data_IF_426400932590
#
_entry.id   IF_426400932590
#
_cell.length_a   1.000
_cell.length_b   1.000
_cell.length_c   1.000
_cell.angle_alpha   90.00
_cell.angle_beta   90.00
_cell.angle_gamma   90.00
#
_symmetry.space_group_name_H-M   'P 1'
#
loop_
_entity.id
_entity.type
_entity.pdbx_description
1 polymer ?
#
# COMPACT_ATOMS: atom_id res chain seq x y z
N UNK A 1 4.97 -13.00 19.19
CA UNK A 1 4.54 -12.24 17.76
C UNK A 1 5.28 -11.70 16.97
N UNK A 2 6.08 -11.57 16.16
CA UNK A 2 6.39 -10.94 15.17
C UNK A 2 5.89 -9.87 14.42
N UNK A 3 6.06 -8.96 14.12
CA UNK A 3 5.18 -7.78 13.27
C UNK A 3 5.76 -7.16 12.55
N UNK A 4 5.92 -6.58 11.59
CA UNK A 4 6.28 -6.16 10.37
C UNK A 4 5.48 -4.65 9.38
N UNK A 5 5.84 -3.51 9.94
CA UNK A 5 5.07 -2.65 9.62
C UNK A 5 5.92 -1.76 8.62
N UNK A 6 5.23 -1.68 7.80
CA UNK A 6 5.80 -0.51 6.74
C UNK A 6 5.00 0.85 6.42
N UNK A 7 6.09 1.78 6.56
CA UNK A 7 5.38 2.88 6.40
C UNK A 7 5.97 4.32 6.04
N UNK A 8 5.57 5.41 5.37
CA UNK A 8 6.28 6.63 4.80
C UNK A 8 6.78 7.33 6.00
N UNK A 9 7.47 7.96 6.14
CA UNK A 9 8.13 8.52 7.19
C UNK A 9 8.20 10.66 6.54
N UNK A 10 7.69 11.29 7.10
CA UNK A 10 7.79 12.61 7.32
C UNK A 10 9.03 13.28 6.40
N UNK A 11 10.06 12.46 6.12
CA UNK A 11 11.34 12.62 5.70
C UNK A 11 10.90 12.27 4.26
N UNK A 12 10.06 11.32 4.31
CA UNK A 12 9.73 10.91 2.24
C UNK A 12 10.99 9.83 2.57
N UNK A 13 10.68 8.96 3.57
CA UNK A 13 11.62 7.15 3.39
C UNK A 13 10.52 6.42 3.52
N UNK A 14 10.13 5.69 2.55
CA UNK A 14 9.98 3.94 3.41
C UNK A 14 10.83 3.52 4.13
N UNK A 15 10.19 2.57 5.40
CA UNK A 15 10.67 2.42 7.19
C UNK A 15 10.07 1.06 6.86
N UNK A 16 10.94 0.22 7.56
CA UNK A 16 10.63 -1.18 8.04
C UNK A 16 10.76 -0.81 9.35
N UNK A 17 9.85 -1.48 10.45
CA UNK A 17 9.69 -1.79 11.61
C UNK A 17 9.59 -3.14 11.81
N UNK A 18 10.42 -3.63 12.07
CA UNK A 18 10.47 -5.25 12.73
C UNK A 18 10.19 -5.41 14.15
N UNK A 19 9.51 -5.30 14.83
CA UNK A 19 9.43 -6.11 16.34
C UNK A 19 10.00 -7.43 16.83
N UNK A 20 10.49 -7.94 15.82
CA UNK A 20 11.21 -8.99 16.30
C UNK A 20 13.16 -8.89 16.27
N UNK A 21 13.48 -8.24 15.60
CA UNK A 21 15.20 -7.50 15.87
C UNK A 21 15.15 -6.36 16.42
N UNK A 22 14.37 -5.28 16.54
CA UNK A 22 14.70 -4.16 17.09
C UNK A 22 13.51 -3.45 16.96
N UNK A 23 13.41 -2.55 18.31
CA UNK A 23 12.17 -1.61 17.43
C UNK A 23 12.89 -0.02 17.44
N UNK A 24 13.70 -0.45 16.23
CA UNK A 24 14.17 1.02 15.59
C UNK A 24 13.79 0.86 13.97
N UNK A 25 13.04 1.43 13.77
CA UNK A 25 12.91 1.38 11.97
C UNK A 25 14.00 1.66 11.21
N UNK A 26 13.91 0.28 10.05
CA UNK A 26 15.32 0.58 9.18
C UNK A 26 14.63 1.50 7.93
N UNK A 27 15.64 2.66 7.38
CA UNK A 27 15.07 3.18 6.25
C UNK A 27 15.22 2.08 4.65
N UNK A 28 14.57 1.84 4.02
CA UNK A 28 14.32 0.77 2.78
C UNK A 28 14.35 1.64 1.12
N UNK A 29 13.65 2.58 1.50
CA UNK A 29 13.94 3.73 0.05
C UNK A 29 13.92 5.13 0.55
N UNK A 30 14.42 6.01 -0.46
CA UNK A 30 14.33 7.48 -0.08
C UNK A 30 13.32 7.73 -1.05
N UNK A 31 12.87 9.00 -1.23
CA UNK A 31 12.09 9.87 -1.72
C UNK A 31 10.99 9.10 -2.25
N UNK A 32 10.39 8.00 -1.15
CA UNK A 32 9.10 7.59 -1.23
C UNK A 32 7.66 8.96 -0.92
N UNK A 33 7.06 9.18 -1.68
CA UNK A 33 6.42 10.45 -1.28
C UNK A 33 4.66 9.91 -0.88
N UNK A 34 4.43 8.55 -1.44
CA UNK A 34 2.88 8.30 -1.36
C UNK A 34 3.27 6.57 -1.25
N UNK A 35 2.47 5.53 -0.27
CA UNK A 35 2.19 3.95 -0.44
C UNK A 35 1.08 3.90 0.01
N UNK A 36 -0.07 3.26 -0.76
CA UNK A 36 -1.01 2.78 -0.77
C UNK A 36 -1.32 0.98 -0.77
N UNK A 37 -1.89 0.74 0.10
CA UNK A 37 -2.12 -0.73 0.26
C UNK A 37 -3.67 -1.23 -0.07
N UNK A 38 -3.72 -2.21 -0.93
CA UNK A 38 -5.73 -2.70 -1.27
C UNK A 38 -5.08 -3.90 -0.87
N UNK A 39 -6.52 -4.58 -0.19
CA UNK A 39 -6.50 -5.93 -0.16
C UNK A 39 -7.04 -6.84 -0.85
N UNK A 40 -6.58 -7.79 -1.79
CA UNK A 40 -7.45 -8.68 -2.80
C UNK A 40 -8.34 -9.45 -1.56
N UNK A 41 -9.51 -9.49 -2.14
CA UNK A 41 -10.54 -10.18 -1.38
C UNK A 41 -10.88 -11.60 -2.25
N UNK A 42 -11.24 -13.07 -1.73
CA UNK A 42 -11.82 -13.93 -2.21
C UNK A 42 -13.17 -13.80 -2.19
N UNK A 43 -13.81 -13.72 -2.83
CA UNK A 43 -15.62 -13.73 -3.29
C UNK A 43 -15.55 -15.21 -3.60
N UNK A 44 -16.56 -15.50 -2.70
CA UNK A 44 -17.79 -16.97 -2.99
C UNK A 44 -16.62 -18.09 -3.08
N UNK A 45 -16.11 -18.19 -2.02
CA UNK A 45 -15.06 -19.76 -2.29
C UNK A 45 -14.11 -19.24 -3.42
N UNK A 46 -13.56 -18.39 -3.88
CA UNK A 46 -12.41 -18.25 -5.22
C UNK A 46 -11.30 -18.15 -4.85
N UNK A 47 -10.22 -19.00 -4.96
CA UNK A 47 -8.80 -18.99 -4.28
C UNK A 47 -7.88 -17.77 -5.22
N UNK A 48 -8.21 -17.36 -6.02
CA UNK A 48 -8.06 -15.28 -6.26
C UNK A 48 -8.81 -14.85 -6.02
N UNK A 49 -7.67 -13.16 -5.67
CA UNK A 49 -8.78 -11.94 -5.66
C UNK A 49 -9.77 -11.89 -7.05
N UNK A 50 -10.77 -11.23 -6.22
CA UNK A 50 -12.14 -10.88 -6.97
C UNK A 50 -12.24 -9.82 -7.43
N UNK A 51 -11.55 -8.45 -6.40
CA UNK A 51 -11.77 -7.36 -6.19
C UNK A 51 -10.26 -6.75 -5.04
N UNK A 52 -10.11 -5.84 -5.29
CA UNK A 52 -8.95 -5.18 -4.36
C UNK A 52 -9.33 -3.95 -3.91
N UNK A 53 -9.77 -3.59 -2.25
CA UNK A 53 -10.35 -2.76 -1.71
C UNK A 53 -9.12 -2.21 -0.66
N UNK A 54 -9.81 -0.87 -0.17
CA UNK A 54 -8.81 -0.21 1.20
C UNK A 54 -9.06 -0.77 2.17
N UNK A 55 -8.41 -0.45 3.07
CA UNK A 55 -8.54 -1.04 4.92
C UNK A 55 -9.92 -0.51 5.27
N UNK A 56 -10.13 1.05 4.68
CA UNK A 56 -12.08 1.75 5.26
C UNK A 56 -12.68 0.65 4.89
N UNK A 57 -12.51 -0.33 3.88
CA UNK A 57 -13.73 -1.55 3.38
C UNK A 57 -13.60 -2.69 4.16
N UNK A 58 -12.90 -3.03 5.12
CA UNK A 58 -12.41 -4.20 5.60
C UNK A 58 -13.51 -3.76 7.22
N UNK A 59 -14.16 -4.99 7.23
CA UNK A 59 -15.02 -5.05 8.41
C UNK A 59 -15.12 -6.07 9.72
N UNK A 60 -14.16 -5.72 10.79
CA UNK A 60 -13.81 -7.05 12.09
C UNK A 60 -14.55 -8.06 11.84
N UNK A 61 -15.48 -7.87 12.30
CA UNK A 61 -16.67 -8.31 12.74
C UNK A 61 -17.63 -9.37 11.45
N UNK A 62 -17.38 -9.53 10.23
CA UNK A 62 -17.69 -9.91 8.91
C UNK A 62 -17.30 -11.50 9.10
N UNK A 63 -18.06 -12.37 8.98
CA UNK A 63 -17.86 -13.77 8.77
C UNK A 63 -17.31 -14.01 7.51
N UNK A 64 -16.41 -15.18 7.68
CA UNK A 64 -15.51 -16.25 6.88
C UNK A 64 -16.48 -15.96 5.24
N UNK A 65 -15.92 -15.64 4.29
CA UNK A 65 -17.04 -16.15 3.28
C UNK A 65 -17.98 -15.02 2.72
N UNK A 66 -18.47 -14.71 3.30
CA UNK A 66 -19.21 -12.85 3.15
C UNK A 66 -18.67 -11.62 2.82
N UNK A 67 -17.76 -12.16 2.37
CA UNK A 67 -16.84 -10.66 1.34
C UNK A 67 -17.65 -9.90 0.25
N UNK A 68 -17.43 -8.91 0.23
CA UNK A 68 -18.10 -8.41 -0.70
C UNK A 68 -16.72 -7.01 -1.53
N UNK A 69 -17.22 -6.44 -2.14
CA UNK A 69 -16.31 -5.48 -2.42
C UNK A 69 -16.35 -4.04 -2.24
N UNK A 70 -17.12 -3.71 -1.44
CA UNK A 70 -17.93 -3.49 -0.62
C UNK A 70 -17.84 -2.86 0.99
N UNK A 71 -17.54 -4.44 1.21
CA UNK A 71 -17.55 -4.61 2.25
C UNK A 71 -16.53 -6.01 2.72
N UNK A 72 -15.44 -5.93 3.27
CA UNK A 72 -14.80 -7.06 3.03
C UNK A 72 -14.48 -7.92 4.52
N UNK A 73 -14.11 -9.24 4.71
CA UNK A 73 -13.91 -9.66 5.84
C UNK A 73 -12.57 -10.05 5.91
N UNK A 74 -11.66 -9.40 7.11
CA UNK A 74 -9.73 -10.32 6.78
C UNK A 74 -9.52 -11.84 6.80
N UNK A 75 -10.15 -12.39 7.09
CA UNK A 75 -10.23 -13.67 6.67
C UNK A 75 -10.42 -13.81 5.21
N UNK A 76 -10.95 -13.17 4.98
CA UNK A 76 -11.40 -13.17 3.06
C UNK A 76 -9.93 -13.01 2.28
N UNK A 77 -8.87 -12.03 2.99
CA UNK A 77 -7.79 -11.36 2.35
C UNK A 77 -6.95 -12.37 1.81
N UNK A 78 -6.87 -12.85 0.23
CA UNK A 78 -6.02 -13.99 -0.06
C UNK A 78 -5.00 -13.14 -0.90
N UNK A 79 -4.61 -11.85 -0.98
CA UNK A 79 -3.28 -10.91 -1.41
C UNK A 79 -3.56 -9.50 -1.46
N UNK A 80 -2.15 -9.35 -1.50
CA UNK A 80 -1.96 -7.56 -1.32
C UNK A 80 -1.68 -6.83 -2.34
N UNK A 81 -2.11 -5.72 -2.35
CA UNK A 81 -1.60 -4.93 -4.17
C UNK A 81 -1.23 -3.89 -3.02
N UNK A 82 0.60 -3.58 -3.41
CA UNK A 82 0.70 -2.02 -3.25
C UNK A 82 1.06 -1.23 -4.24
N UNK A 83 1.00 -0.50 -3.91
CA UNK A 83 1.41 0.97 -4.89
C UNK A 83 2.27 1.73 -4.41
N UNK A 84 3.59 2.30 -4.60
CA UNK A 84 4.54 3.87 -3.98
C UNK A 84 4.96 4.40 -5.13
N UNK A 85 4.97 5.59 -4.91
CA UNK A 85 5.44 6.89 -6.13
C UNK A 85 6.64 7.25 -5.56
N UNK A 86 7.46 7.42 -6.10
CA UNK A 86 8.73 7.68 -5.93
C UNK A 86 8.87 9.04 -6.65
N UNK A 87 9.44 10.06 -6.10
CA UNK A 87 10.07 11.57 -6.33
C UNK A 87 11.70 11.41 -6.61
N UNK A 88 11.94 12.54 -7.42
CA UNK A 88 13.54 12.21 -8.16
C UNK A 88 13.73 13.51 -7.18
N UNK A 89 14.96 13.16 -6.22
CA UNK A 89 15.76 14.30 -5.09
C UNK A 89 15.28 15.30 -5.54
N UNK A 90 16.35 15.93 -7.28
CA UNK A 90 16.01 17.01 -7.98
C UNK A 90 14.86 17.64 -8.10
N UNK A 91 13.91 18.39 -7.65
CA UNK A 91 12.79 19.30 -8.23
C UNK A 91 12.64 19.99 -9.40
N UNK A 92 13.55 20.26 -9.97
CA UNK A 92 13.89 21.28 -11.50
C UNK A 92 13.98 20.02 -12.36
N UNK A 93 13.78 18.32 -12.52
CA UNK A 93 14.69 17.90 -13.72
C UNK A 93 13.77 17.95 -14.88
N UNK A 94 12.09 18.46 -14.72
CA UNK A 94 11.32 18.49 -15.88
C UNK A 94 11.40 19.81 -16.23
N UNK A 95 11.33 20.14 -17.90
CA UNK A 95 11.27 21.59 -18.47
C UNK A 95 10.44 22.30 -17.90
N UNK A 96 9.19 21.38 -17.79
CA UNK A 96 7.90 22.39 -17.29
C UNK A 96 7.39 21.67 -16.33
N UNK A 97 6.76 22.67 -15.51
CA UNK A 97 6.04 21.93 -14.26
C UNK A 97 4.66 21.13 -14.66
N UNK A 98 4.80 20.02 -13.32
CA UNK A 98 3.35 19.33 -13.84
C UNK A 98 2.41 19.23 -12.34
N UNK A 99 1.62 19.04 -12.76
CA UNK A 99 0.05 18.98 -11.86
C UNK A 99 0.14 17.61 -10.27
N UNK A 100 0.53 17.14 -10.17
CA UNK A 100 0.75 15.74 -9.24
C UNK A 100 -0.71 15.92 -8.05
N UNK A 101 -1.89 14.97 -7.91
CA UNK A 101 -2.38 14.68 -6.82
C UNK A 101 -1.78 14.03 -5.85
N UNK A 102 -1.52 14.45 -4.60
CA UNK A 102 -1.39 13.56 -3.76
C UNK A 102 -2.46 13.07 -2.77
N UNK A 103 -1.80 11.81 -1.85
CA UNK A 103 -2.98 11.14 -1.27
C UNK A 103 -3.64 11.86 -0.59
N UNK A 104 -3.62 13.21 -0.41
CA UNK A 104 -4.34 13.93 0.45
C UNK A 104 -5.03 14.10 -0.12
N UNK A 105 -5.15 14.50 -1.92
CA UNK A 105 -6.56 15.02 -2.55
C UNK A 105 -6.18 16.18 -2.83
N UNK A 106 -4.69 16.57 -2.32
CA UNK A 106 -4.07 18.20 -2.53
C UNK A 106 -3.13 18.00 -3.84
N UNK A 107 -3.32 19.05 -5.16
CA UNK A 107 -2.68 19.37 -6.28
C UNK A 107 -1.49 19.85 -5.81
N UNK A 108 -0.28 19.42 -6.20
CA UNK A 108 1.37 19.93 -6.33
C UNK A 108 1.80 20.08 -7.60
N UNK A 109 2.14 21.26 -7.56
CA UNK A 109 3.11 21.53 -9.01
C UNK A 109 4.09 22.21 -9.16
N UNK A 110 4.92 21.28 -9.56
CA UNK A 110 6.09 20.96 -9.46
C UNK A 110 7.30 20.54 -10.85
N UNK A 111 8.33 20.63 -10.77
CA UNK A 111 9.04 20.14 -11.93
C UNK A 111 10.07 18.55 -11.53
N UNK A 112 9.44 17.85 -10.44
CA UNK A 112 9.56 17.03 -9.97
C UNK A 112 9.47 15.50 -10.62
N UNK A 113 10.66 14.71 -11.36
CA UNK A 113 10.32 13.32 -12.07
C UNK A 113 9.70 12.84 -10.61
N UNK A 114 8.38 11.93 -11.51
CA UNK A 114 7.38 10.96 -10.30
C UNK A 114 7.65 9.83 -11.02
N UNK A 115 7.92 8.24 -10.63
CA UNK A 115 7.85 6.80 -11.03
C UNK A 115 6.87 6.56 -9.64
N UNK A 116 5.73 5.76 -10.76
CA UNK A 116 4.96 4.94 -9.70
C UNK A 116 5.37 3.35 -9.96
N UNK A 117 5.66 2.85 -8.22
CA UNK A 117 5.90 1.33 -8.75
C UNK A 117 4.66 0.49 -8.11
N UNK A 118 4.44 0.11 -8.31
CA UNK A 118 3.15 -1.18 -7.92
C UNK A 118 3.63 -2.48 -7.65
N UNK A 119 2.80 -3.67 -7.33
CA UNK A 119 3.19 -5.03 -7.13
C UNK A 119 2.08 -5.57 -6.48
N UNK A 120 1.73 -6.78 -6.55
CA UNK A 120 0.53 -7.73 -5.91
C UNK A 120 1.62 -9.04 -5.20
N UNK A 121 1.38 -9.35 -4.02
CA UNK A 121 1.56 -10.05 -3.27
C UNK A 121 0.48 -11.09 -3.06
N UNK A 122 0.65 -12.17 -2.89
CA UNK A 122 -0.31 -13.58 -2.66
C UNK A 122 0.49 -13.87 -1.27
N UNK A 123 -0.93 -14.38 -0.72
CA UNK A 123 -0.55 -14.65 0.86
C UNK A 123 -0.86 -16.42 0.49
N UNK A 124 0.15 -17.04 0.85
CA UNK A 124 0.21 -18.81 0.58
C UNK A 124 -0.78 -19.28 1.60
N UNK A 125 -0.94 -19.21 2.66
CA UNK A 125 -1.19 -19.54 3.84
C UNK A 125 -2.93 -19.18 3.81
N UNK A 126 -3.64 -18.85 2.84
CA UNK A 126 -5.19 -18.47 2.84
C UNK A 126 -5.26 -18.74 1.52
N UNK A 127 -4.58 -19.30 0.56
CA UNK A 127 -5.46 -19.80 -0.43
C UNK A 127 -5.53 -21.62 -0.35
N UNK A 128 -6.84 -21.40 0.09
CA UNK A 128 -7.44 -22.73 0.41
C UNK A 128 -7.64 -24.19 -0.62
#
# INVERSE_FOLDING_TARGET
>A
LAARIYYVGKDNKLYLLDSSVANTPTPLVDNVEDLQVEYGLALQSSYSASCFVGADKMVVTKAAGTSTCSAGAWSDVVSIRYQFTIRSSNKNLLPTAKEYLNVAGQTVTDRALRRTVSGVATLRNRVK
#
